data_IF_179815412061
#
_entry.id   IF_179815412061
#
_cell.length_a   1.000
_cell.length_b   1.000
_cell.length_c   1.000
_cell.angle_alpha   90.00
_cell.angle_beta   90.00
_cell.angle_gamma   90.00
#
_symmetry.space_group_name_H-M   'P 1'
#
loop_
_entity.id
_entity.type
_entity.pdbx_description
1 polymer ?
#
# COMPACT_ATOMS: atom_id res chain seq x y z
N UNK A 1 -6.39 14.71 -6.41
CA UNK A 1 -5.43 13.51 -7.32
C UNK A 1 -4.10 13.83 -6.67
N UNK A 2 -3.48 14.54 -6.66
CA UNK A 2 -2.28 14.78 -6.44
C UNK A 2 -1.83 14.05 -4.99
N UNK A 3 -2.87 14.71 -4.19
CA UNK A 3 -2.76 14.03 -2.40
C UNK A 3 -3.09 12.37 -2.66
N UNK A 4 -4.07 11.78 -3.21
CA UNK A 4 -3.26 10.58 -3.23
C UNK A 4 -2.28 9.87 -3.93
N UNK A 5 -1.77 10.45 -4.93
CA UNK A 5 -0.49 10.03 -5.35
C UNK A 5 0.62 9.93 -4.65
N UNK A 6 0.54 10.97 -4.01
CA UNK A 6 1.93 11.04 -2.48
C UNK A 6 1.23 10.17 -1.14
N UNK A 7 0.14 10.20 -0.86
CA UNK A 7 -0.01 8.51 -0.15
C UNK A 7 0.28 7.40 -0.47
N UNK A 8 -0.07 7.07 -1.97
CA UNK A 8 0.21 6.25 -2.45
C UNK A 8 2.13 5.98 -2.38
N UNK A 9 2.71 6.46 -2.84
CA UNK A 9 3.89 6.88 -3.30
C UNK A 9 4.81 6.89 -1.50
N UNK A 10 4.60 7.55 -0.88
CA UNK A 10 5.12 7.70 0.22
C UNK A 10 4.59 6.16 1.14
N UNK A 11 3.42 5.81 0.94
CA UNK A 11 2.97 4.31 1.78
C UNK A 11 4.06 3.33 1.16
N UNK A 12 4.40 3.01 -0.09
CA UNK A 12 4.92 2.34 -0.69
C UNK A 12 6.14 2.62 -0.30
N UNK A 13 6.96 3.30 -0.41
CA UNK A 13 8.29 3.24 -0.12
C UNK A 13 8.36 2.99 1.42
N UNK A 14 7.22 3.59 2.35
CA UNK A 14 7.92 3.14 3.89
C UNK A 14 7.15 1.55 3.55
N UNK A 15 6.75 0.92 3.05
CA UNK A 15 6.21 -0.84 3.10
C UNK A 15 7.35 -1.31 2.69
N UNK A 16 7.95 -0.42 1.56
CA UNK A 16 9.32 -1.24 0.97
C UNK A 16 10.27 -1.63 2.10
N UNK A 17 10.69 -0.51 2.73
CA UNK A 17 11.99 -0.17 3.43
C UNK A 17 11.50 -1.49 5.31
N UNK A 18 10.22 -1.42 5.42
CA UNK A 18 9.78 -2.22 6.45
C UNK A 18 10.24 -3.60 5.71
N UNK A 19 9.51 -4.20 4.62
CA UNK A 19 9.36 -5.79 4.09
C UNK A 19 11.22 -5.97 3.35
N UNK A 20 12.00 -4.97 3.40
CA UNK A 20 13.40 -4.97 2.96
C UNK A 20 13.55 -5.36 4.19
N UNK A 21 13.60 -4.86 5.60
CA UNK A 21 13.95 -5.21 7.02
C UNK A 21 13.63 -6.74 6.98
N UNK A 22 12.47 -6.68 6.91
CA UNK A 22 11.99 -7.78 7.49
C UNK A 22 12.46 -9.25 6.08
N UNK A 23 12.74 -9.21 5.30
CA UNK A 23 13.05 -9.96 4.66
C UNK A 23 14.93 -10.29 4.30
N UNK A 24 15.59 -9.29 5.13
CA UNK A 24 17.06 -9.70 5.36
C UNK A 24 17.16 -9.99 6.80
N UNK A 25 15.80 -10.08 7.49
CA UNK A 25 16.04 -10.61 8.80
C UNK A 25 15.87 -12.22 8.45
N UNK A 26 15.05 -12.73 7.91
CA UNK A 26 14.37 -13.53 7.71
C UNK A 26 14.91 -14.41 6.53
N UNK A 27 15.74 -13.80 5.68
CA UNK A 27 16.65 -14.81 4.76
C UNK A 27 15.89 -15.69 3.71
N UNK A 28 14.41 -15.29 3.50
CA UNK A 28 13.95 -16.32 2.96
C UNK A 28 12.63 -15.63 1.80
N UNK A 29 12.69 -14.17 1.88
CA UNK A 29 12.29 -13.49 1.01
C UNK A 29 12.70 -12.95 -0.43
N UNK A 30 12.50 -13.03 -1.44
CA UNK A 30 12.75 -12.66 -2.51
C UNK A 30 12.44 -11.50 -2.49
N UNK A 31 13.27 -10.37 -3.07
CA UNK A 31 12.94 -8.83 -3.47
C UNK A 31 11.76 -8.62 -4.29
N UNK A 32 11.58 -9.58 -5.46
CA UNK A 32 9.99 -9.60 -6.35
C UNK A 32 9.40 -9.14 -5.47
N UNK A 33 8.99 -10.22 -4.03
CA UNK A 33 8.07 -10.31 -3.14
C UNK A 33 8.08 -9.27 -2.71
N UNK A 34 8.94 -8.49 -1.84
CA UNK A 34 9.19 -7.42 -0.74
C UNK A 34 8.54 -6.06 -2.22
N UNK A 35 8.94 -6.05 -3.49
CA UNK A 35 8.52 -4.97 -4.01
C UNK A 35 6.63 -5.00 -4.33
N UNK A 36 6.55 -6.17 -4.72
CA UNK A 36 4.40 -6.49 -4.87
C UNK A 36 4.11 -6.23 -3.76
N UNK A 37 4.47 -6.72 -2.87
CA UNK A 37 3.57 -6.35 -1.35
C UNK A 37 4.11 -5.22 -1.32
N UNK A 38 4.59 -4.24 -1.10
CA UNK A 38 5.07 -2.75 -0.90
C UNK A 38 4.25 -2.18 -1.74
N UNK A 39 3.85 -2.47 -2.84
CA UNK A 39 3.12 -1.52 -4.15
C UNK A 39 1.59 -2.09 -3.94
N UNK A 40 1.10 -3.15 -3.18
CA UNK A 40 -0.34 -3.81 -2.55
C UNK A 40 -0.85 -2.87 -1.70
N UNK A 41 0.70 -2.85 -0.28
CA UNK A 41 0.04 -2.18 0.98
C UNK A 41 0.03 -0.44 0.63
N UNK A 42 0.54 -0.12 -0.55
CA UNK A 42 0.37 1.27 -0.79
C UNK A 42 -0.74 1.88 -1.46
N UNK A 43 -1.16 0.79 -2.35
CA UNK A 43 -2.46 0.69 -3.01
C UNK A 43 -3.83 0.49 -2.18
N UNK A 44 -3.52 -0.29 -1.31
CA UNK A 44 -4.74 -0.40 -0.11
C UNK A 44 -4.65 0.51 0.81
N UNK A 45 -3.60 1.04 1.16
CA UNK A 45 -3.62 2.40 2.10
C UNK A 45 -3.90 3.52 1.67
N UNK A 46 -3.85 3.63 0.35
CA UNK A 46 -4.25 4.86 -0.48
C UNK A 46 -5.62 5.28 -0.97
N UNK A 47 -6.34 3.67 -1.18
CA UNK A 47 -8.13 3.24 -1.37
C UNK A 47 -8.84 3.29 0.21
N UNK A 48 -8.38 3.07 1.26
CA UNK A 48 -8.97 3.27 2.44
C UNK A 48 -8.58 4.38 2.84
N UNK A 49 -7.86 5.64 2.44
CA UNK A 49 -8.13 7.00 2.85
C UNK A 49 -8.59 7.87 1.86
N UNK A 50 -8.54 7.34 -0.03
CA UNK A 50 -9.17 8.06 -0.53
C UNK A 50 -9.90 7.04 -2.00
N UNK A 51 -11.06 6.68 -1.01
CA UNK A 51 -11.81 5.40 -2.40
C UNK A 51 -11.96 6.49 -3.58
N UNK A 52 -11.82 5.16 -4.64
CA UNK A 52 -12.43 5.86 -5.94
C UNK A 52 -13.75 5.80 -6.27
N UNK A 53 -14.50 4.74 -5.53
CA UNK A 53 -15.64 4.55 -5.35
C UNK A 53 -15.95 5.68 -4.00
N UNK A 54 -17.14 6.16 -4.22
CA UNK A 54 -18.43 6.79 -3.08
C UNK A 54 -18.69 5.63 -2.41
N UNK A 55 -18.60 5.07 -1.22
CA UNK A 55 -19.30 3.99 -0.81
C UNK A 55 -20.38 4.63 -0.04
N UNK A 56 -21.24 4.71 -1.05
CA UNK A 56 -22.90 4.84 -0.82
C UNK A 56 -23.61 3.99 -0.58
N UNK A 57 -23.44 3.29 0.25
CA UNK A 57 -23.94 2.04 1.25
C UNK A 57 -24.69 2.69 1.93
N UNK A 58 -24.68 3.92 1.94
CA UNK A 58 -25.58 4.93 3.47
C UNK A 58 -26.85 5.72 3.01
N UNK A 59 -27.35 5.17 1.37
CA UNK A 59 -28.36 5.89 0.92
C UNK A 59 -29.57 4.55 0.01
N UNK A 60 -29.83 3.36 0.78
CA UNK A 60 -30.77 2.38 0.06
C UNK A 60 -31.47 1.72 1.13
N UNK A 61 -31.46 2.07 2.57
CA UNK A 61 -32.57 1.51 3.58
C UNK A 61 -33.27 2.43 4.09
#
# INVERSE_FOLDING_TARGET
MMKMFVTYIVTTLLSFVGFAIAGFVANDMEWLQIAIMSLLVGLLVTWTFNPIAPFNFKKQH
#
